data_IF_466753886386
#
_entry.id   IF_466753886386
#
_cell.length_a   1.000
_cell.length_b   1.000
_cell.length_c   1.000
_cell.angle_alpha   90.00
_cell.angle_beta   90.00
_cell.angle_gamma   90.00
#
_symmetry.space_group_name_H-M   'P 1'
#
loop_
_entity.id
_entity.type
_entity.pdbx_description
1 polymer ?
#
# COMPACT_ATOMS: atom_id res chain seq x y z
N UNK A 1 -18.76 -2.18 -11.72
CA UNK A 1 -18.01 -2.59 -10.16
C UNK A 1 -18.29 -3.78 -9.58
N UNK A 2 -16.94 -4.08 -9.53
CA UNK A 2 -17.03 -5.39 -9.27
C UNK A 2 -16.27 -5.56 -8.14
N UNK A 3 -16.49 -6.18 -7.35
CA UNK A 3 -15.43 -7.03 -5.69
C UNK A 3 -14.56 -7.53 -6.30
N UNK A 4 -13.30 -7.32 -6.02
CA UNK A 4 -11.95 -8.13 -6.18
C UNK A 4 -11.67 -8.43 -4.80
N UNK A 5 -11.56 -9.72 -4.53
CA UNK A 5 -10.67 -10.27 -3.13
C UNK A 5 -9.32 -10.15 -3.36
N UNK A 6 -8.75 -9.19 -2.82
CA UNK A 6 -6.80 -9.22 -3.03
C UNK A 6 -6.43 -9.77 -1.60
N UNK A 7 -5.52 -10.41 -1.57
CA UNK A 7 -4.60 -11.19 -0.66
C UNK A 7 -3.32 -10.29 -0.11
N UNK A 8 -3.53 -10.03 1.12
CA UNK A 8 -3.27 -8.77 1.47
C UNK A 8 -1.94 -8.40 2.85
N UNK A 9 -0.96 -8.16 2.92
CA UNK A 9 -0.18 -8.50 3.82
C UNK A 9 0.68 -6.96 4.00
N UNK A 10 0.41 -6.58 5.17
CA UNK A 10 1.46 -5.14 5.94
C UNK A 10 2.59 -5.46 5.99
N UNK A 11 3.52 -4.72 5.29
CA UNK A 11 5.01 -5.18 5.54
C UNK A 11 4.88 -4.85 7.44
N UNK A 12 6.06 -5.51 7.68
CA UNK A 12 5.86 -6.02 9.34
C UNK A 12 5.08 -6.67 10.19
N UNK A 13 3.89 -6.48 9.28
CA UNK A 13 2.81 -7.77 9.89
C UNK A 13 3.00 -9.28 9.49
N UNK A 14 2.45 -10.25 10.21
CA UNK A 14 2.43 -11.40 9.95
C UNK A 14 1.76 -11.92 9.62
N UNK A 15 0.38 -11.29 9.45
CA UNK A 15 -0.68 -12.05 8.81
C UNK A 15 -1.29 -11.41 7.66
N UNK A 16 -1.60 -12.56 6.56
CA UNK A 16 -2.22 -12.68 5.09
C UNK A 16 -3.88 -11.76 5.48
N UNK A 17 -4.06 -11.02 4.79
CA UNK A 17 -5.49 -10.57 4.94
C UNK A 17 -6.05 -10.90 3.56
N UNK A 18 -7.34 -11.43 3.96
CA UNK A 18 -8.24 -11.01 2.47
C UNK A 18 -9.13 -9.85 2.45
N UNK A 19 -9.35 -9.41 1.56
CA UNK A 19 -9.05 -8.24 1.69
C UNK A 19 -10.28 -7.91 0.33
N UNK A 20 -11.39 -7.49 0.66
CA UNK A 20 -11.99 -7.20 -0.79
C UNK A 20 -12.52 -5.70 -1.38
N UNK A 21 -11.57 -5.06 -2.58
CA UNK A 21 -12.26 -3.90 -2.77
C UNK A 21 -12.53 -4.05 -4.11
N UNK A 22 -12.82 -2.88 -4.59
CA UNK A 22 -13.61 -2.07 -5.73
C UNK A 22 -12.78 -2.43 -7.40
N UNK A 23 -13.05 -2.64 -8.02
CA UNK A 23 -11.83 -2.80 -9.35
C UNK A 23 -11.73 -1.12 -9.58
N UNK A 24 -12.08 -0.29 -9.31
CA UNK A 24 -12.33 1.36 -9.62
C UNK A 24 -11.80 2.04 -8.50
N UNK A 25 -11.20 0.92 -7.19
CA UNK A 25 -10.31 1.53 -6.44
C UNK A 25 -8.75 1.94 -6.95
N UNK A 26 -8.53 3.08 -6.42
CA UNK A 26 -6.88 3.09 -6.44
C UNK A 26 -6.09 2.33 -5.92
N UNK A 27 -4.76 2.40 -5.67
CA UNK A 27 -3.92 1.48 -5.29
C UNK A 27 -4.09 2.22 -3.80
N UNK A 28 -4.11 3.61 -4.00
CA UNK A 28 -4.24 4.57 -2.24
C UNK A 28 -5.60 3.69 -2.00
N UNK A 29 -6.56 3.94 -1.85
CA UNK A 29 -7.87 3.46 -1.32
C UNK A 29 -7.36 1.80 -1.35
N UNK A 30 -6.99 1.18 -1.76
CA UNK A 30 -6.27 -0.23 -1.45
C UNK A 30 -5.74 -0.12 0.09
N UNK A 31 -4.32 0.74 -0.32
CA UNK A 31 -3.80 1.21 0.58
C UNK A 31 -4.22 1.04 2.39
N UNK A 32 -5.14 1.69 2.42
CA UNK A 32 -5.69 2.62 3.35
C UNK A 32 -6.98 0.96 3.83
N UNK A 33 -7.76 0.65 2.81
CA UNK A 33 -8.21 -0.65 3.46
C UNK A 33 -7.37 -1.73 3.54
N UNK A 34 -6.44 -1.95 3.65
CA UNK A 34 -5.40 -2.82 4.09
C UNK A 34 -4.74 -2.65 5.54
N UNK A 35 -4.50 -0.91 5.80
CA UNK A 35 -4.33 -0.67 6.85
C UNK A 35 -5.04 -0.36 8.00
N UNK A 36 -6.47 -0.25 7.59
CA UNK A 36 -7.49 -0.26 8.10
C UNK A 36 -7.59 -1.61 9.53
N UNK A 37 -7.10 -2.86 8.99
CA UNK A 37 -6.71 -4.27 9.83
C UNK A 37 -6.37 -4.15 10.57
N UNK A 38 -4.68 -3.16 9.85
CA UNK A 38 -3.42 -3.27 10.71
C UNK A 38 -3.15 -2.24 11.87
N UNK A 39 -3.43 -1.52 11.19
CA UNK A 39 -2.48 0.07 11.82
C UNK A 39 -3.79 -0.04 13.12
N UNK A 40 -3.19 0.65 14.20
CA UNK A 40 -3.34 0.69 15.64
C UNK A 40 -3.93 -0.26 16.14
N UNK A 41 -3.57 -1.84 15.44
CA UNK A 41 -4.30 -3.01 15.99
C UNK A 41 -3.44 -3.48 16.32
N UNK A 42 -2.02 -4.29 15.11
CA UNK A 42 -0.98 -4.78 15.34
C UNK A 42 0.35 -3.68 15.13
N UNK A 43 0.21 -2.86 14.76
CA UNK A 43 1.05 -1.86 14.16
C UNK A 43 1.09 -0.46 14.19
N UNK A 44 1.37 0.17 14.86
CA UNK A 44 1.71 1.49 14.57
C UNK A 44 1.62 2.67 13.42
N UNK A 45 1.03 3.25 13.53
CA UNK A 45 0.67 4.55 12.21
C UNK A 45 1.80 5.21 12.17
N UNK A 46 2.58 5.42 10.77
CA UNK A 46 3.65 6.10 10.64
C UNK A 46 3.38 7.43 9.93
N UNK A 47 4.35 8.70 9.57
CA UNK A 47 4.16 9.60 9.05
C UNK A 47 5.09 9.20 7.83
N UNK A 48 4.10 8.93 7.03
CA UNK A 48 5.06 8.14 5.44
C UNK A 48 4.09 7.91 4.79
N UNK A 49 3.76 7.94 3.45
CA UNK A 49 2.77 8.01 2.52
C UNK A 49 2.96 6.00 2.54
N UNK A 50 2.06 5.69 2.21
CA UNK A 50 1.60 3.91 2.11
C UNK A 50 1.67 3.88 0.28
N UNK A 51 2.30 2.63 0.10
CA UNK A 51 2.88 2.57 -1.27
C UNK A 51 2.11 0.53 -1.51
N UNK A 52 1.89 0.12 -2.22
CA UNK A 52 1.28 -1.14 -2.76
C UNK A 52 2.50 -2.05 -4.07
N UNK A 53 2.70 -2.86 -3.41
CA UNK A 53 3.74 -3.94 -4.27
C UNK A 53 2.85 -5.02 -4.69
N UNK A 54 3.16 -4.95 -6.01
CA UNK A 54 2.29 -6.13 -6.74
C UNK A 54 3.59 -6.74 -7.68
N UNK A 55 4.15 -8.04 -7.70
CA UNK A 55 4.40 -8.67 -8.64
C UNK A 55 6.02 -8.57 -8.99
N UNK A 56 6.70 -7.64 -7.24
CA UNK A 56 7.78 -7.06 -7.45
C UNK A 56 7.72 -5.68 -7.95
N UNK A 57 7.05 -4.77 -8.07
CA UNK A 57 6.39 -3.57 -8.70
C UNK A 57 5.73 -2.85 -7.48
N UNK A 58 6.35 -1.64 -7.36
CA UNK A 58 5.19 -0.74 -6.75
C UNK A 58 4.76 -0.20 -7.08
N UNK A 59 3.57 -0.17 -7.46
CA UNK A 59 2.47 0.66 -8.36
C UNK A 59 2.08 1.63 -7.75
N UNK A 60 1.89 2.74 -9.17
CA UNK A 60 1.43 4.36 -8.74
C UNK A 60 0.13 4.41 -7.86
N UNK A 61 0.10 5.02 -7.10
CA UNK A 61 -1.00 5.29 -5.95
C UNK A 61 -2.54 5.82 -6.61
N UNK A 62 -2.27 6.61 -8.16
CA UNK A 62 -3.27 6.61 -8.53
C UNK A 62 -4.10 5.83 -9.33
N UNK A 63 -3.41 4.74 -9.65
CA UNK A 63 -4.03 3.84 -10.72
C UNK A 63 -4.94 2.72 -9.75
N UNK A 64 -5.63 2.12 -10.92
CA UNK A 64 -7.17 1.52 -10.10
C UNK A 64 -7.01 0.29 -10.30
N UNK A 65 -7.90 -1.19 -9.56
CA UNK A 65 -7.38 -2.26 -9.23
C UNK A 65 -7.32 -3.07 -10.60
N UNK A 66 -8.45 -2.30 -11.56
CA UNK A 66 -8.34 -2.50 -13.18
C UNK A 66 -7.22 -2.69 -13.80
N UNK A 67 -6.78 -0.96 -13.81
CA UNK A 67 -5.78 -0.29 -14.49
C UNK A 67 -4.30 -1.26 -13.96
N UNK A 68 -4.20 -1.45 -12.49
CA UNK A 68 -3.37 -2.44 -12.32
C UNK A 68 -3.29 -4.00 -12.64
N UNK A 69 -4.34 -4.22 -13.30
CA UNK A 69 -3.92 -5.65 -13.72
C UNK A 69 -4.33 -6.44 -13.02
N UNK A 70 -4.38 -6.22 -11.36
CA UNK A 70 -5.04 -7.04 -10.13
C UNK A 70 -6.17 -7.76 -10.67
N UNK A 71 -6.45 -8.86 -10.05
CA UNK A 71 -7.86 -9.89 -10.04
C UNK A 71 -7.80 -10.70 -8.77
N UNK A 72 -9.18 -11.48 -8.98
CA UNK A 72 -9.42 -11.66 -7.64
C UNK A 72 -8.02 -12.74 -7.36
N UNK A 73 -8.29 -12.66 -5.36
CA UNK A 73 -6.74 -13.55 -5.14
C UNK A 73 -5.35 -12.92 -5.49
N UNK A 74 -5.15 -12.25 -5.93
CA UNK A 74 -3.76 -11.35 -6.27
C UNK A 74 -3.30 -11.12 -5.18
N UNK A 75 -2.12 -11.57 -4.54
CA UNK A 75 -1.18 -10.74 -3.81
C UNK A 75 -0.70 -10.01 -3.52
N UNK A 76 -0.74 -8.47 -2.82
CA UNK A 76 -0.42 -7.47 -2.55
C UNK A 76 0.01 -6.93 -0.98
N UNK A 77 1.43 -6.17 -1.28
CA UNK A 77 1.84 -5.95 0.21
C UNK A 77 1.52 -4.31 0.01
N UNK A 78 1.51 -4.14 1.16
CA UNK A 78 1.35 -2.82 1.43
C UNK A 78 2.50 -2.39 2.60
N UNK A 79 3.02 -1.15 2.61
CA UNK A 79 4.44 -0.75 3.59
C UNK A 79 4.16 0.80 3.26
N UNK A 80 4.67 1.00 4.29
CA UNK A 80 5.00 2.83 4.57
C UNK A 80 6.48 3.00 3.64
N UNK A 81 6.22 4.15 2.82
CA UNK A 81 7.52 4.52 2.11
C UNK A 81 7.92 5.44 2.68
N UNK A 82 9.29 5.15 3.46
CA UNK A 82 9.57 6.31 4.59
C UNK A 82 10.98 6.83 3.53
N UNK A 83 11.42 6.51 2.57
CA UNK A 83 12.54 6.70 1.55
C UNK A 83 11.80 7.87 0.70
N UNK A 84 10.51 7.74 0.44
CA UNK A 84 9.93 9.20 -0.23
C UNK A 84 9.81 9.77 0.58
N UNK A 85 9.74 9.97 1.93
CA UNK A 85 9.53 11.04 3.12
C UNK A 85 10.82 11.60 3.61
N UNK A 86 12.12 10.44 3.39
CA UNK A 86 13.25 11.27 3.58
C UNK A 86 14.07 11.72 2.74
N UNK A 87 13.45 11.22 1.03
CA UNK A 87 14.16 12.03 -0.11
C UNK A 87 14.01 13.58 0.08
N UNK A 88 12.48 13.74 0.15
CA UNK A 88 11.85 15.10 -0.03
C UNK A 88 12.68 15.72 1.55
N UNK A 89 12.71 15.40 2.52
CA UNK A 89 13.52 15.80 3.40
C UNK A 89 15.14 16.35 3.08
N UNK A 90 15.75 15.43 2.56
CA UNK A 90 17.18 15.42 2.28
C UNK A 90 17.08 16.68 1.02
N UNK A 91 16.53 17.04 0.23
CA UNK A 91 16.28 17.75 -0.83
C UNK A 91 16.05 19.08 0.05
N UNK A 92 15.57 18.95 1.01
CA UNK A 92 15.37 20.44 1.67
C UNK A 92 16.49 20.81 2.73
N UNK A 93 17.20 19.40 3.24
CA UNK A 93 18.22 20.03 4.00
C UNK A 93 19.40 20.10 3.35
N UNK A 94 19.67 19.49 2.00
CA UNK A 94 20.72 19.13 1.53
C UNK A 94 21.74 18.99 1.65
N UNK A 95 21.54 18.95 3.24
CA UNK A 95 22.68 18.70 3.85
C UNK A 95 23.20 17.85 4.06
N UNK A 96 24.48 17.62 3.79
CA UNK A 96 25.40 16.37 3.66
C UNK A 96 25.77 16.09 4.70
N UNK A 97 25.50 16.12 6.00
CA UNK A 97 25.74 15.19 6.99
C UNK A 97 26.75 14.51 6.67
#
# INVERSE_FOLDING_TARGET
>A
MAMVPLQAVFRGDCLTLLVPVDDRDTMDVVAQKVAHHVIHRRLPAQDAPMRVQYDDRVLPMDVTVAQAGLSPMSFVEVFYDAREREHGRMDRDSDPR
#
